data_IF_095079380383
#
_entry.id   IF_095079380383
#
_cell.length_a   1.000
_cell.length_b   1.000
_cell.length_c   1.000
_cell.angle_alpha   90.00
_cell.angle_beta   90.00
_cell.angle_gamma   90.00
#
_symmetry.space_group_name_H-M   'P 1'
#
loop_
_entity.id
_entity.type
_entity.pdbx_description
1 polymer ?
#
# COMPACT_ATOMS: atom_id res chain seq x y z
N UNK A 1 9.18 15.17 -4.15
CA UNK A 1 10.82 14.51 -4.35
C UNK A 1 10.55 14.43 -5.85
N UNK A 2 11.43 14.03 -6.44
CA UNK A 2 12.57 13.57 -7.60
C UNK A 2 12.60 12.09 -8.23
N UNK A 3 11.46 11.52 -7.90
CA UNK A 3 11.38 10.18 -7.92
C UNK A 3 11.80 9.38 -9.59
N UNK A 4 11.75 10.38 -10.45
CA UNK A 4 12.45 10.12 -11.68
C UNK A 4 13.58 9.56 -11.85
N UNK A 5 14.77 10.57 -10.81
CA UNK A 5 16.03 9.67 -10.93
C UNK A 5 16.11 8.50 -10.76
N UNK A 6 15.42 7.83 -10.12
CA UNK A 6 15.71 6.51 -9.98
C UNK A 6 15.09 5.66 -11.16
N UNK A 7 14.37 6.20 -11.93
CA UNK A 7 13.59 5.38 -13.01
C UNK A 7 14.89 4.44 -13.93
N UNK A 8 15.76 4.93 -14.42
CA UNK A 8 17.22 4.51 -15.02
C UNK A 8 17.48 3.17 -14.51
N UNK A 9 17.06 3.57 -13.05
CA UNK A 9 18.00 2.54 -12.19
C UNK A 9 17.07 1.28 -11.89
N UNK A 10 15.83 1.27 -11.96
CA UNK A 10 14.29 0.58 -11.89
C UNK A 10 13.43 -0.41 -12.26
N UNK A 11 13.83 0.69 -13.73
CA UNK A 11 12.74 0.58 -14.95
C UNK A 11 13.20 -1.51 -15.24
N UNK A 12 11.94 -1.92 -14.95
CA UNK A 12 11.92 -3.12 -15.47
C UNK A 12 12.87 -4.85 -15.00
N UNK A 13 12.80 -4.56 -13.61
CA UNK A 13 14.01 -5.21 -12.86
C UNK A 13 12.95 -5.92 -12.20
N UNK A 14 11.54 -6.09 -12.38
CA UNK A 14 11.27 -7.24 -11.60
C UNK A 14 10.97 -7.05 -10.20
N UNK A 15 10.84 -8.57 -9.84
CA UNK A 15 11.05 -9.06 -8.66
C UNK A 15 10.44 -8.52 -7.72
N UNK A 16 10.36 -8.88 -6.41
CA UNK A 16 9.61 -8.01 -4.57
C UNK A 16 10.39 -6.99 -4.62
N UNK A 17 9.08 -5.97 -4.30
CA UNK A 17 9.07 -4.32 -4.26
C UNK A 17 8.85 -4.23 -2.48
N UNK A 18 9.65 -3.66 -1.52
CA UNK A 18 9.12 -3.87 -0.15
C UNK A 18 9.04 -1.89 -0.75
N UNK A 19 8.39 -1.60 0.46
CA UNK A 19 8.04 0.35 0.20
C UNK A 19 7.36 0.89 1.56
N UNK A 20 7.83 1.67 1.83
CA UNK A 20 7.40 2.49 3.37
C UNK A 20 6.64 3.72 2.58
N UNK A 21 5.14 4.12 3.25
CA UNK A 21 4.71 5.13 3.11
C UNK A 21 3.90 4.66 2.14
N UNK A 22 2.77 5.81 1.47
CA UNK A 22 1.55 5.88 0.17
C UNK A 22 1.95 5.99 -1.02
N UNK A 23 1.19 6.58 -2.34
CA UNK A 23 1.46 6.21 -3.37
C UNK A 23 2.34 6.60 -4.36
N UNK A 24 3.76 6.82 -3.81
CA UNK A 24 4.75 6.57 -4.35
C UNK A 24 5.52 5.46 -4.84
N UNK A 25 4.92 4.66 -3.74
CA UNK A 25 4.96 2.97 -4.12
C UNK A 25 4.87 2.30 -4.86
N UNK A 26 3.41 3.12 -5.73
CA UNK A 26 2.88 2.31 -7.11
C UNK A 26 3.75 2.90 -8.33
N UNK A 27 3.89 4.26 -7.99
CA UNK A 27 4.98 4.62 -8.83
C UNK A 27 6.08 3.92 -9.15
N UNK A 28 6.87 4.02 -8.01
CA UNK A 28 8.59 3.12 -7.89
C UNK A 28 7.80 1.71 -9.03
N UNK A 29 7.05 1.05 -8.22
CA UNK A 29 6.66 -0.20 -8.68
C UNK A 29 6.77 -0.42 -9.94
N UNK A 30 5.28 0.50 -10.07
CA UNK A 30 4.87 0.30 -11.55
C UNK A 30 6.07 -0.14 -12.48
N UNK A 31 7.60 1.48 -12.82
CA UNK A 31 8.36 1.41 -13.17
C UNK A 31 8.94 0.29 -13.44
N UNK A 32 9.69 -0.12 -12.05
CA UNK A 32 9.90 -1.65 -11.90
C UNK A 32 9.27 -3.03 -12.46
N UNK A 33 8.16 -2.78 -12.70
CA UNK A 33 7.47 -4.12 -13.05
C UNK A 33 7.63 -5.12 -12.30
N UNK A 34 7.33 -4.67 -11.09
CA UNK A 34 7.50 -5.26 -9.87
C UNK A 34 6.59 -6.85 -9.82
N UNK A 35 6.84 -7.85 -9.78
CA UNK A 35 6.12 -9.10 -9.55
C UNK A 35 5.31 -9.42 -8.14
N UNK A 36 5.86 -8.44 -7.03
CA UNK A 36 4.89 -8.59 -5.66
C UNK A 36 5.29 -7.24 -5.08
N UNK A 37 4.42 -6.60 -4.38
CA UNK A 37 4.58 -5.54 -3.52
C UNK A 37 4.65 -5.69 -1.81
N UNK A 38 5.35 -5.29 -1.08
CA UNK A 38 4.98 -5.47 0.30
C UNK A 38 5.27 -4.01 0.44
N UNK A 39 4.18 -3.38 0.56
CA UNK A 39 4.02 -2.09 1.93
C UNK A 39 3.86 -2.24 2.99
N UNK A 40 4.64 -1.40 3.54
CA UNK A 40 4.62 -1.17 5.19
C UNK A 40 4.52 -0.02 5.83
N UNK A 41 4.55 0.35 6.88
CA UNK A 41 4.42 1.74 8.07
C UNK A 41 4.22 1.27 9.04
N UNK A 42 5.05 1.84 10.03
CA UNK A 42 4.91 2.22 11.24
C UNK A 42 3.31 2.45 12.03
N UNK A 43 2.97 3.77 11.07
CA UNK A 43 1.62 4.25 11.55
C UNK A 43 0.60 3.02 10.93
N UNK A 44 -0.36 2.86 11.47
CA UNK A 44 -1.53 2.00 10.70
C UNK A 44 -2.00 2.59 10.57
N UNK A 45 -2.08 4.17 10.20
CA UNK A 45 -3.27 4.80 9.07
C UNK A 45 -2.56 3.78 7.75
N UNK A 46 -1.76 4.27 7.31
CA UNK A 46 -0.95 4.03 6.12
C UNK A 46 -1.25 2.30 5.79
N UNK A 47 -1.16 1.16 5.83
CA UNK A 47 -1.96 0.37 5.78
C UNK A 47 -3.21 0.01 5.71
N UNK A 48 -4.30 0.69 6.01
CA UNK A 48 -5.44 1.57 6.26
C UNK A 48 -6.06 1.46 5.00
N UNK A 49 -5.12 2.76 4.31
CA UNK A 49 -5.15 3.51 3.42
C UNK A 49 -4.94 2.60 2.14
N UNK A 50 -3.51 1.96 2.27
CA UNK A 50 -3.55 0.68 1.36
C UNK A 50 -4.88 -0.12 0.71
N UNK A 51 -5.64 -0.13 1.63
CA UNK A 51 -6.71 -1.14 1.73
C UNK A 51 -7.34 0.04 0.82
N UNK A 52 -8.09 0.75 1.46
CA UNK A 52 -9.01 1.78 0.53
C UNK A 52 -8.34 1.84 -0.86
N UNK A 53 -7.03 2.31 -1.70
CA UNK A 53 -6.55 2.26 -2.55
C UNK A 53 -6.48 1.03 -3.39
N UNK A 54 -6.93 -0.05 -2.58
CA UNK A 54 -6.87 -1.53 -3.46
C UNK A 54 -8.43 -1.76 -3.70
N UNK A 55 -9.33 -1.41 -3.26
CA UNK A 55 -10.88 -1.45 -3.69
C UNK A 55 -11.06 -0.39 -4.49
N UNK A 56 -10.21 1.38 -4.91
CA UNK A 56 -10.50 1.85 -5.73
C UNK A 56 -10.54 1.46 -6.56
N UNK A 57 -8.82 0.73 -6.95
CA UNK A 57 -7.76 0.48 -7.63
C UNK A 57 -8.83 -0.68 -8.79
N UNK A 58 -9.71 -1.42 -7.82
CA UNK A 58 -10.09 -2.63 -8.32
C UNK A 58 -11.68 -2.35 -9.32
N UNK A 59 -12.13 -1.11 -8.78
CA UNK A 59 -13.32 -0.39 -8.91
C UNK A 59 -13.26 0.26 -10.41
N UNK A 60 -12.08 0.64 -10.55
CA UNK A 60 -11.62 2.03 -11.65
C UNK A 60 -10.90 1.39 -12.99
N UNK A 61 -11.32 1.28 -13.83
CA UNK A 61 -10.97 0.64 -15.39
C UNK A 61 -10.09 1.54 -15.76
N UNK A 62 -9.56 3.00 -15.47
CA UNK A 62 -8.81 3.70 -16.13
C UNK A 62 -8.51 4.23 -14.90
N UNK A 63 -6.79 4.93 -14.96
CA UNK A 63 -6.23 6.20 -13.88
C UNK A 63 -7.00 7.03 -13.36
N UNK A 64 -7.66 7.77 -14.31
CA UNK A 64 -8.43 9.13 -14.80
C UNK A 64 -9.46 8.58 -13.13
N UNK A 65 -10.28 7.35 -13.90
CA UNK A 65 -11.08 7.19 -12.64
C UNK A 65 -11.02 7.16 -11.46
N UNK A 66 -9.55 6.23 -11.33
CA UNK A 66 -8.49 6.20 -10.05
C UNK A 66 -8.45 7.33 -9.20
N UNK A 67 -8.04 8.54 -9.93
CA UNK A 67 -7.82 9.83 -9.51
C UNK A 67 -9.55 10.76 -9.04
N UNK A 68 -10.59 10.34 -9.87
CA UNK A 68 -11.25 10.76 -9.73
C UNK A 68 -11.88 10.24 -8.26
N UNK A 69 -12.03 9.01 -8.05
CA UNK A 69 -12.18 9.06 -6.41
C UNK A 69 -12.24 9.44 -5.26
N UNK A 70 -11.03 10.19 -5.49
CA UNK A 70 -10.14 10.92 -4.40
C UNK A 70 -10.86 12.23 -4.66
N UNK A 71 -10.96 12.70 -5.38
CA UNK A 71 -11.93 13.72 -5.95
C UNK A 71 -13.24 14.67 -5.01
N UNK A 72 -13.25 16.09 -5.28
CA UNK A 72 -14.48 16.21 -4.16
C UNK A 72 -15.95 15.93 -4.74
N UNK A 73 -16.11 15.76 -6.03
CA UNK A 73 -17.17 15.87 -6.74
C UNK A 73 -17.61 14.21 -6.40
N UNK A 74 -16.90 13.08 -6.37
CA UNK A 74 -17.37 11.85 -6.35
C UNK A 74 -16.77 11.39 -4.28
N UNK A 75 -16.72 12.86 -3.39
CA UNK A 75 -16.40 12.07 -2.43
C UNK A 75 -17.43 11.75 -1.67
N UNK A 76 -18.98 11.93 -2.03
CA UNK A 76 -19.58 11.20 -0.59
C UNK A 76 -19.98 9.74 -1.39
N UNK A 77 -19.92 9.94 -2.67
CA UNK A 77 -20.25 8.64 -3.72
C UNK A 77 -19.00 7.14 -3.14
N UNK A 78 -17.70 7.90 -3.37
CA UNK A 78 -16.70 7.04 -2.67
C UNK A 78 -16.38 6.65 -1.05
N UNK A 79 -17.15 7.69 -0.33
CA UNK A 79 -17.54 7.45 0.97
C UNK A 79 -18.56 6.31 1.08
N UNK A 80 -19.59 6.15 0.50
CA UNK A 80 -20.82 5.13 0.46
C UNK A 80 -20.23 4.28 0.04
N UNK A 81 -19.62 3.79 -1.07
CA UNK A 81 -18.72 2.44 -2.09
C UNK A 81 -17.94 1.80 -1.02
N UNK A 82 -16.88 2.61 0.24
CA UNK A 82 -16.33 2.10 1.14
C UNK A 82 -17.04 1.72 2.30
N UNK A 83 -18.30 1.89 2.42
CA UNK A 83 -18.93 1.17 3.61
C UNK A 83 -19.44 0.35 3.36
N UNK A 84 -20.22 0.27 2.13
CA UNK A 84 -20.64 -0.99 1.09
C UNK A 84 -19.31 -2.20 1.58
N UNK A 85 -18.56 -1.66 0.69
CA UNK A 85 -17.12 -2.84 0.73
C UNK A 85 -16.56 -3.56 1.83
N UNK A 86 -16.82 -2.75 3.05
CA UNK A 86 -15.48 -2.57 4.14
C UNK A 86 -16.92 -3.41 5.18
N UNK A 87 -18.00 -3.12 5.05
CA UNK A 87 -19.03 -4.35 5.74
C UNK A 87 -18.84 -5.80 6.01
N UNK A 88 -18.80 -6.06 4.78
CA UNK A 88 -18.73 -7.82 5.11
C UNK A 88 -17.88 -8.03 5.39
N UNK A 89 -16.77 -7.78 4.82
CA UNK A 89 -15.63 -8.12 5.07
C UNK A 89 -15.22 -8.01 7.22
N UNK A 90 -16.30 -7.05 6.95
CA UNK A 90 -15.83 -6.10 8.65
C UNK A 90 -16.78 -7.43 9.74
N UNK A 91 -17.86 -8.01 8.71
CA UNK A 91 -18.53 -8.97 9.64
C UNK A 91 -17.79 -9.95 9.75
N UNK A 92 -17.50 -10.89 8.72
CA UNK A 92 -16.80 -12.17 8.73
C UNK A 92 -15.70 -11.72 9.80
N UNK A 93 -14.87 -10.57 9.49
CA UNK A 93 -13.75 -11.04 10.72
C UNK A 93 -14.34 -10.55 12.02
N UNK A 94 -14.94 -9.98 12.32
CA UNK A 94 -15.64 -9.98 13.79
C UNK A 94 -16.36 -11.14 14.14
N UNK A 95 -16.99 -12.23 13.26
CA UNK A 95 -17.69 -13.29 13.52
C UNK A 95 -16.47 -14.73 14.14
N UNK A 96 -15.18 -14.49 13.37
CA UNK A 96 -14.29 -15.45 13.54
C UNK A 96 -13.97 -14.91 14.91
N UNK A 97 -13.38 -13.42 15.41
CA UNK A 97 -13.08 -12.98 16.90
C UNK A 97 -14.29 -13.29 17.58
N UNK A 98 -15.18 -12.88 17.69
CA UNK A 98 -16.11 -13.70 18.19
C UNK A 98 -16.55 -15.01 18.76
N UNK A 99 -16.63 -15.85 17.65
CA UNK A 99 -16.22 -16.83 17.82
C UNK A 99 -15.06 -17.99 18.81
N UNK A 100 -14.01 -17.19 18.60
CA UNK A 100 -12.31 -17.75 19.07
C UNK A 100 -12.27 -17.24 20.29
N UNK A 101 -13.15 -15.96 20.57
CA UNK A 101 -13.67 -15.46 21.98
C UNK A 101 -14.87 -16.56 22.87
N UNK A 102 -14.99 -17.52 22.55
CA UNK A 102 -16.61 -18.38 22.87
C UNK A 102 -17.55 -17.62 23.50
N UNK A 103 -17.91 -16.20 22.63
CA UNK A 103 -19.01 -15.25 22.51
C UNK A 103 -20.68 -15.85 21.95
N UNK A 104 -21.15 -15.93 22.68
CA UNK A 104 -22.61 -16.22 22.22
C UNK A 104 -23.67 -15.61 22.42
N UNK A 105 -25.26 -16.23 21.84
CA UNK A 105 -26.74 -15.11 21.69
C UNK A 105 -26.08 -13.42 21.62
N UNK A 106 -26.53 -12.93 22.70
CA UNK A 106 -26.94 -11.40 22.44
C UNK A 106 -25.15 -10.53 22.76
N UNK A 107 -24.65 -11.34 23.44
CA UNK A 107 -22.93 -11.09 23.60
C UNK A 107 -22.41 -11.03 22.48
N UNK A 108 -22.27 -11.87 21.76
CA UNK A 108 -21.63 -12.22 20.45
C UNK A 108 -22.18 -11.14 19.49
N UNK A 109 -23.64 -11.01 19.46
CA UNK A 109 -24.10 -9.94 18.41
C UNK A 109 -23.98 -8.56 18.58
N UNK A 110 -24.24 -7.82 20.19
CA UNK A 110 -23.51 -6.66 20.88
C UNK A 110 -21.84 -6.65 20.41
N UNK A 111 -20.66 -7.58 20.38
CA UNK A 111 -19.68 -7.64 20.04
C UNK A 111 -19.50 -7.27 18.54
N UNK A 112 -20.38 -7.98 17.51
CA UNK A 112 -19.65 -8.11 16.27
C UNK A 112 -20.21 -6.46 15.56
N UNK A 113 -21.56 -6.13 15.86
CA UNK A 113 -21.95 -4.75 15.16
C UNK A 113 -20.76 -3.90 16.06
N UNK A 114 -19.96 -3.54 17.21
CA UNK A 114 -19.33 -2.35 17.33
C UNK A 114 -18.29 -2.87 16.61
N UNK A 115 -17.66 -3.82 16.12
CA UNK A 115 -16.32 -4.09 15.67
C UNK A 115 -16.63 -3.63 14.20
N UNK A 116 -17.49 -4.09 13.81
CA UNK A 116 -17.91 -3.65 12.46
C UNK A 116 -17.95 -2.54 12.27
N UNK A 117 -19.11 -1.68 13.07
CA UNK A 117 -19.43 0.11 13.22
C UNK A 117 -18.04 0.98 13.54
N UNK A 118 -16.88 0.37 14.36
CA UNK A 118 -15.47 0.99 14.46
C UNK A 118 -14.42 0.34 13.21
N UNK A 119 -14.76 -0.79 12.68
CA UNK A 119 -13.74 -1.20 11.92
C UNK A 119 -14.45 -0.32 10.04
N UNK A 120 -15.29 -0.12 9.89
CA UNK A 120 -15.67 0.31 8.99
C UNK A 120 -15.76 2.08 8.91
N UNK A 121 -15.92 2.79 9.84
CA UNK A 121 -16.02 3.74 10.83
C UNK A 121 -14.23 4.36 10.23
N UNK A 122 -13.40 3.51 10.69
CA UNK A 122 -12.16 3.54 10.79
C UNK A 122 -11.04 4.16 9.33
N UNK A 123 -12.08 3.78 8.35
CA UNK A 123 -11.96 3.40 6.71
C UNK A 123 -12.21 4.55 6.39
N UNK A 124 -13.44 4.94 6.72
CA UNK A 124 -14.37 5.93 5.93
C UNK A 124 -14.28 7.10 6.75
N UNK A 125 -12.84 7.49 7.86
CA UNK A 125 -12.79 8.55 8.56
C UNK A 125 -11.05 8.68 7.95
N UNK A 126 -10.55 7.94 7.31
CA UNK A 126 -9.11 8.09 6.89
C UNK A 126 -9.36 8.71 5.59
N UNK A 127 -9.91 8.00 4.49
CA UNK A 127 -10.54 8.89 3.67
C UNK A 127 -11.34 10.12 3.69
N UNK A 128 -12.26 9.80 4.57
CA UNK A 128 -12.54 11.95 4.50
C UNK A 128 -11.70 12.37 5.13
N UNK A 129 -10.53 12.66 5.32
CA UNK A 129 -9.86 12.90 6.12
C UNK A 129 -8.33 13.32 5.07
N UNK A 130 -8.42 12.42 4.28
CA UNK A 130 -6.81 12.04 3.30
C UNK A 130 -7.35 12.43 1.91
N UNK A 131 -8.51 12.90 1.30
CA UNK A 131 -9.05 12.44 -0.05
C UNK A 131 -8.42 13.39 -0.59
N UNK A 132 -8.78 14.62 0.02
CA UNK A 132 -8.32 16.69 -0.82
C UNK A 132 -7.25 16.35 -0.78
N UNK A 133 -6.04 16.18 0.31
CA UNK A 133 -4.78 15.95 -0.10
C UNK A 133 -4.19 15.05 -1.20
N UNK A 134 -4.73 13.57 -0.64
CA UNK A 134 -4.11 12.76 -2.06
C UNK A 134 -4.76 13.22 -3.46
N UNK A 135 -6.25 13.70 -3.50
CA UNK A 135 -6.23 14.13 -5.04
C UNK A 135 -5.49 14.99 -5.37
N UNK A 136 -5.24 15.86 -4.72
CA UNK A 136 -3.93 17.09 -5.57
C UNK A 136 -2.51 17.04 -5.43
N UNK A 137 -2.24 15.51 -4.63
CA UNK A 137 -1.19 15.03 -4.61
C UNK A 137 -0.95 14.13 -6.13
N UNK A 138 -2.00 13.12 -6.12
CA UNK A 138 -2.14 12.39 -7.36
C UNK A 138 -2.49 13.28 -8.85
N UNK A 139 -2.76 14.43 -8.69
CA UNK A 139 -3.29 15.04 -9.95
C UNK A 139 -1.53 15.85 -10.13
N UNK A 140 -0.98 16.70 -8.93
CA UNK A 140 0.03 17.24 -9.33
C UNK A 140 1.30 16.22 -9.52
N UNK A 141 1.15 14.77 -9.23
CA UNK A 141 2.22 13.71 -9.69
C UNK A 141 1.89 13.04 -11.21
N UNK A 142 0.89 13.15 -11.20
CA UNK A 142 0.04 12.97 -12.49
C UNK A 142 0.75 14.03 -14.03
N UNK A 143 0.58 15.27 -13.60
CA UNK A 143 0.67 16.15 -14.33
C UNK A 143 2.01 16.57 -14.40
N UNK A 144 2.95 16.56 -13.48
CA UNK A 144 4.46 16.58 -13.28
C UNK A 144 5.02 15.90 -14.77
N UNK A 145 4.64 14.41 -14.62
CA UNK A 145 5.29 13.49 -15.04
C UNK A 145 4.69 13.22 -16.87
N UNK A 146 3.36 13.49 -17.02
CA UNK A 146 3.06 14.00 -17.87
C UNK A 146 3.40 15.09 -18.86
N UNK A 147 3.99 16.04 -18.44
CA UNK A 147 4.93 16.98 -18.69
C UNK A 147 6.09 16.82 -18.98
N UNK A 148 7.14 15.61 -18.29
CA UNK A 148 8.27 14.79 -18.60
C UNK A 148 7.93 13.77 -19.54
N UNK A 149 7.30 13.63 -20.32
CA UNK A 149 6.73 12.41 -20.66
C UNK A 149 7.11 11.03 -20.61
N UNK A 150 7.06 10.86 -19.01
CA UNK A 150 7.30 9.52 -18.44
C UNK A 150 5.85 8.96 -17.69
N UNK A 151 5.90 7.57 -18.32
CA UNK A 151 4.51 6.71 -17.94
C UNK A 151 4.17 6.79 -16.59
N UNK A 152 3.15 6.82 -15.80
CA UNK A 152 3.14 6.43 -14.46
C UNK A 152 1.61 5.42 -14.14
N UNK A 153 1.25 5.20 -13.38
CA UNK A 153 0.27 4.08 -12.77
C UNK A 153 -1.40 5.22 -12.84
N UNK A 154 -0.76 7.13 -13.20
CA UNK A 154 -1.89 7.84 -13.12
C UNK A 154 -2.22 8.48 -14.18
N UNK A 155 -1.65 8.09 -15.63
CA UNK A 155 -1.36 8.60 -16.90
C UNK A 155 -1.73 7.46 -17.98
N UNK A 156 -1.04 6.30 -17.39
CA UNK A 156 -0.51 5.52 -18.93
C UNK A 156 -1.22 4.12 -18.12
N UNK A 157 -1.84 3.42 -19.00
CA UNK A 157 -2.71 2.57 -18.96
C UNK A 157 -2.17 1.33 -18.82
N UNK A 158 -1.39 1.16 -19.68
CA UNK A 158 -0.71 -0.35 -19.46
C UNK A 158 0.66 -0.17 -18.05
N UNK A 159 0.82 1.09 -17.27
CA UNK A 159 0.86 1.07 -15.96
C UNK A 159 0.30 1.06 -14.92
N UNK A 160 -1.29 1.22 -15.11
CA UNK A 160 -2.22 1.22 -14.50
C UNK A 160 -2.39 -0.17 -14.23
N UNK A 161 -2.82 -0.84 -15.24
CA UNK A 161 -3.03 -2.15 -15.76
C UNK A 161 -2.61 -2.77 -14.70
N UNK A 162 -0.72 -2.63 -14.98
CA UNK A 162 -0.02 -3.59 -14.01
C UNK A 162 -0.69 -3.52 -12.43
N UNK A 163 -0.19 -2.50 -12.25
CA UNK A 163 -0.52 -2.32 -10.67
C UNK A 163 -2.07 -2.59 -10.39
N UNK A 164 -2.85 -2.37 -11.01
CA UNK A 164 -4.18 -3.29 -10.64
C UNK A 164 -4.12 -4.68 -10.72
N UNK A 165 -3.65 -5.39 -11.81
CA UNK A 165 -3.35 -6.73 -11.98
C UNK A 165 -2.82 -7.48 -10.20
N UNK A 166 -1.79 -6.60 -9.80
CA UNK A 166 -1.08 -7.31 -8.22
C UNK A 166 -1.95 -7.18 -7.26
N UNK A 167 -2.73 -5.90 -7.24
CA UNK A 167 -3.48 -5.87 -6.23
C UNK A 167 -4.82 -7.09 -6.50
N UNK A 168 -5.62 -6.96 -7.95
CA UNK A 168 -6.50 -8.19 -7.89
C UNK A 168 -6.22 -9.64 -8.03
N UNK A 169 -4.99 -9.79 -8.22
CA UNK A 169 -4.56 -11.34 -8.11
C UNK A 169 -3.41 -11.72 -6.74
N UNK A 170 -3.82 -10.79 -5.82
CA UNK A 170 -3.53 -11.07 -4.60
C UNK A 170 -1.93 -10.89 -4.61
N UNK A 171 -1.13 -10.33 -4.95
CA UNK A 171 0.17 -10.03 -5.21
C UNK A 171 0.66 -8.53 -4.49
N UNK A 172 -0.26 -7.85 -3.52
CA UNK A 172 0.14 -7.30 -2.53
C UNK A 172 -0.32 -7.03 -1.16
N UNK A 173 0.57 -7.05 -0.50
CA UNK A 173 0.61 -6.88 0.76
C UNK A 173 0.42 -6.08 1.42
N UNK A 174 -0.56 -5.56 2.44
CA UNK A 174 -0.26 -4.23 3.04
C UNK A 174 -0.04 -3.96 4.77
N UNK A 175 0.96 -3.89 5.61
CA UNK A 175 1.00 -4.36 7.06
C UNK A 175 1.35 -3.17 7.49
N UNK A 176 1.17 -3.05 8.81
CA UNK A 176 2.26 -2.70 9.92
C UNK A 176 3.35 -2.94 10.25
N UNK A 177 4.05 -2.15 9.97
CA UNK A 177 5.84 -3.14 10.12
C UNK A 177 6.80 -1.61 10.74
N UNK A 178 7.51 -2.21 11.04
CA UNK A 178 8.90 -1.20 11.70
C UNK A 178 10.42 -1.88 11.32
N UNK A 179 10.78 -0.71 10.81
CA UNK A 179 11.98 -1.12 10.14
C UNK A 179 12.82 -1.47 11.31
N UNK A 180 12.76 -1.15 12.14
CA UNK A 180 14.11 -1.44 13.32
C UNK A 180 13.76 -2.40 14.59
N UNK A 181 12.07 -3.12 14.37
CA UNK A 181 12.11 -4.27 15.33
C UNK A 181 12.84 -5.38 14.79
N UNK A 182 12.59 -6.31 15.55
CA UNK A 182 13.08 -8.00 15.73
C UNK A 182 12.87 -8.71 14.46
N UNK A 183 11.54 -8.25 14.45
CA UNK A 183 10.98 -9.59 13.30
C UNK A 183 10.37 -8.59 11.70
N UNK A 184 9.85 -7.51 11.79
CA UNK A 184 9.24 -7.00 10.87
C UNK A 184 9.99 -7.33 9.14
N UNK A 185 11.04 -6.95 9.23
CA UNK A 185 12.10 -6.94 7.68
C UNK A 185 12.20 -8.35 7.77
N UNK A 186 12.46 -9.42 9.16
CA UNK A 186 13.53 -10.36 8.63
C UNK A 186 12.12 -11.84 8.12
N UNK A 187 10.78 -11.32 8.63
CA UNK A 187 9.50 -11.88 8.75
C UNK A 187 9.40 -12.15 6.83
N UNK A 188 9.25 -10.66 6.21
CA UNK A 188 9.76 -9.98 5.30
C UNK A 188 10.59 -10.86 4.07
N UNK A 189 11.89 -10.72 4.82
CA UNK A 189 12.63 -11.33 3.93
C UNK A 189 12.37 -13.13 3.60
N UNK A 190 12.28 -13.59 4.79
CA UNK A 190 11.44 -15.32 5.10
C UNK A 190 10.60 -15.34 4.25
N UNK A 191 9.40 -14.42 3.56
CA UNK A 191 8.06 -14.61 2.94
C UNK A 191 8.83 -14.35 1.40
N UNK A 192 9.48 -13.65 0.99
CA UNK A 192 10.32 -13.52 0.11
C UNK A 192 11.08 -14.50 -0.85
N UNK A 193 11.72 -14.92 -0.07
CA UNK A 193 12.20 -16.05 0.31
C UNK A 193 11.43 -17.46 0.28
N UNK A 194 10.53 -17.72 0.40
CA UNK A 194 9.35 -18.89 -0.16
C UNK A 194 8.96 -18.54 -0.57
N UNK A 195 8.40 -17.24 -1.50
CA UNK A 195 8.03 -17.32 -3.10
C UNK A 195 9.38 -17.77 -3.43
N UNK A 196 9.98 -17.97 -3.55
CA UNK A 196 11.27 -18.13 -4.08
C UNK A 196 11.87 -16.65 -5.32
N UNK A 197 11.59 -15.63 -4.97
CA UNK A 197 12.12 -14.48 -4.85
C UNK A 197 13.26 -13.77 -4.90
N UNK A 198 13.64 -12.84 -5.47
CA UNK A 198 14.30 -11.11 -4.90
C UNK A 198 14.01 -10.13 -4.09
N UNK A 199 14.49 -9.82 -3.64
CA UNK A 199 13.94 -8.29 -3.15
C UNK A 199 14.87 -7.01 -4.42
N UNK A 200 14.08 -6.59 -5.15
CA UNK A 200 14.42 -6.05 -6.40
C UNK A 200 14.42 -4.37 -6.03
N UNK A 201 13.51 -4.11 -5.14
CA UNK A 201 13.27 -2.62 -4.63
C UNK A 201 13.24 -2.62 -3.16
N UNK A 202 14.01 -2.05 -2.32
CA UNK A 202 13.45 -1.36 -1.40
C UNK A 202 13.49 0.12 -1.52
N UNK A 203 11.99 0.63 -1.11
CA UNK A 203 12.04 1.88 -1.03
C UNK A 203 11.48 2.33 0.09
N UNK A 204 12.71 3.22 1.10
CA UNK A 204 12.82 3.94 2.69
C UNK A 204 12.18 4.78 2.53
N UNK A 205 12.01 5.77 1.57
CA UNK A 205 11.23 7.02 1.52
C UNK A 205 11.81 7.66 1.95
N UNK A 206 11.76 9.07 3.19
CA UNK A 206 12.14 9.43 4.26
C UNK A 206 12.49 8.82 6.06
N UNK A 207 12.20 7.60 5.72
CA UNK A 207 12.25 6.76 7.40
C UNK A 207 13.23 7.51 7.86
N UNK A 208 14.55 7.13 7.30
CA UNK A 208 15.64 7.25 8.42
C UNK A 208 16.07 8.45 8.87
N UNK A 209 14.73 9.26 8.78
CA UNK A 209 15.07 10.80 9.18
C UNK A 209 14.77 10.66 10.85
N UNK A 210 13.99 9.86 11.27
CA UNK A 210 13.22 9.66 11.92
C UNK A 210 13.28 8.14 13.45
N UNK A 211 14.84 7.72 12.96
CA UNK A 211 15.41 6.64 14.07
C UNK A 211 16.89 6.91 13.72
N UNK A 212 17.70 6.10 14.73
CA UNK A 212 19.23 6.17 14.71
C UNK A 212 19.47 4.71 13.51
N UNK A 213 20.18 4.69 13.08
CA UNK A 213 20.61 3.60 11.86
C UNK A 213 21.45 2.42 13.65
N UNK A 214 20.58 1.87 13.87
CA UNK A 214 21.10 0.68 14.61
C UNK A 214 21.94 -0.56 13.88
N UNK A 215 22.74 -1.32 15.06
CA UNK A 215 23.36 -2.33 14.11
C UNK A 215 22.08 -3.31 14.10
N UNK A 216 20.92 -3.33 14.81
CA UNK A 216 19.72 -3.90 14.60
C UNK A 216 18.97 -3.70 13.08
N UNK A 217 19.21 -2.15 12.95
CA UNK A 217 18.55 -1.75 11.51
C UNK A 217 19.26 -2.28 10.35
N UNK A 218 20.77 -2.13 10.74
CA UNK A 218 21.35 -2.65 9.71
C UNK A 218 21.67 -3.87 9.00
N UNK A 219 21.40 -4.74 10.36
CA UNK A 219 21.16 -5.85 10.43
C UNK A 219 19.82 -6.71 9.01
N UNK A 220 18.60 -5.38 9.98
CA UNK A 220 17.28 -5.89 8.89
C UNK A 220 17.29 -5.32 7.19
N UNK A 221 18.10 -4.44 6.91
CA UNK A 221 18.73 -4.09 5.62
C UNK A 221 19.69 -5.30 4.92
N UNK A 222 20.95 -5.50 5.43
CA UNK A 222 21.44 -6.61 4.85
C UNK A 222 20.98 -7.98 4.39
N UNK A 223 20.21 -8.83 5.82
CA UNK A 223 18.94 -9.88 5.61
C UNK A 223 18.72 -9.87 4.73
N UNK A 224 18.42 -8.77 3.88
CA UNK A 224 17.28 -9.23 2.96
C UNK A 224 17.73 -10.13 1.80
N UNK A 225 16.87 -10.81 1.33
CA UNK A 225 17.05 -11.47 0.10
C UNK A 225 17.35 -10.51 -0.84
N UNK A 226 18.52 -10.20 -1.34
CA UNK A 226 18.90 -9.11 -2.69
C UNK A 226 19.34 -9.95 -3.43
N UNK A 227 18.60 -9.47 -4.97
CA UNK A 227 18.86 -10.30 -6.13
C UNK A 227 20.42 -9.05 -6.82
N UNK A 228 21.13 -9.48 -7.97
CA UNK A 228 22.21 -9.01 -8.41
C UNK A 228 22.08 -7.61 -8.90
N UNK A 229 20.26 -7.13 -9.23
CA UNK A 229 19.84 -6.12 -9.68
C UNK A 229 18.94 -5.17 -8.62
N UNK A 230 19.39 -5.14 -7.45
CA UNK A 230 18.39 -4.77 -6.47
C UNK A 230 19.00 -3.11 -5.93
N UNK A 231 18.48 -2.45 -5.55
CA UNK A 231 18.37 -0.99 -4.78
C UNK A 231 17.72 -0.76 -3.95
N UNK A 232 18.24 -0.42 -3.11
CA UNK A 232 17.73 0.54 -1.58
C UNK A 232 17.47 2.06 -2.02
N UNK A 233 16.41 2.66 -2.40
CA UNK A 233 15.94 4.17 -2.70
C UNK A 233 15.83 4.69 -1.03
N UNK A 234 16.34 6.48 -0.81
CA UNK A 234 16.18 6.22 -0.16
C UNK A 234 15.83 8.36 -0.61
N UNK A 235 15.11 9.12 -0.66
CA UNK A 235 14.74 10.17 -0.37
C UNK A 235 15.27 11.01 1.04
N UNK A 236 15.86 12.04 0.73
CA UNK A 236 16.34 12.73 2.01
C UNK A 236 15.70 14.39 1.65
#
# INVERSE_FOLDING_TARGET
HNHQLWRPYIQDIGGVFVGVGTDQNYLLAGWAKSTFLILMDFDEQIPNLHQIYAYFISISDTPKMLVDRWSRTYGEDSAQKLKEHFTPIANELAQKEAASKGLSGDKSVRYINRRVKRYVRRRVKIFKRTRGLLWRRLTKTRDKYTTLKIPTFLDDQAQYDHIRSLWVSGRVLAIRGDLTADLSMLDIAKAIQALGETLNVLYLSNAEQYFPLTPKYRRNIIEQPWGEKSYAIRTM
#
